data_IF_012411426965
#
_entry.id   IF_012411426965
#
_cell.length_a   1.000
_cell.length_b   1.000
_cell.length_c   1.000
_cell.angle_alpha   90.00
_cell.angle_beta   90.00
_cell.angle_gamma   90.00
#
_symmetry.space_group_name_H-M   'P 1'
#
loop_
_entity.id
_entity.type
_entity.pdbx_description
1 polymer ?
#
# COMPACT_ATOMS: atom_id res chain seq x y z
N UNK A 1 -11.72 24.37 17.08
CA UNK A 1 -11.64 24.02 15.46
C UNK A 1 -10.48 22.85 16.28
N UNK A 2 -9.31 23.11 16.83
CA UNK A 2 -8.61 21.88 17.23
C UNK A 2 -9.18 20.66 17.51
N UNK A 3 -10.20 20.30 17.99
CA UNK A 3 -11.00 19.08 18.57
C UNK A 3 -11.37 18.27 17.57
N UNK A 4 -12.00 18.97 16.30
CA UNK A 4 -12.52 18.39 15.69
C UNK A 4 -10.93 17.39 14.42
N UNK A 5 -10.39 18.40 14.72
CA UNK A 5 -8.99 17.78 13.88
C UNK A 5 -8.61 16.90 14.45
N UNK A 6 -8.03 16.85 15.59
CA UNK A 6 -7.49 15.54 16.16
C UNK A 6 -8.03 14.22 16.79
N UNK A 7 -9.54 14.35 16.72
CA UNK A 7 -10.71 13.09 16.66
C UNK A 7 -10.77 12.89 14.76
N UNK A 8 -10.28 13.43 14.12
CA UNK A 8 -10.40 12.88 12.72
C UNK A 8 -8.98 11.88 12.99
N UNK A 9 -8.26 13.03 13.09
CA UNK A 9 -6.46 12.27 12.94
C UNK A 9 -6.46 10.98 13.86
N UNK A 10 -7.13 10.90 14.93
CA UNK A 10 -7.30 9.65 15.52
C UNK A 10 -8.00 8.36 14.69
N UNK A 11 -8.61 8.98 14.29
CA UNK A 11 -10.10 8.25 13.27
C UNK A 11 -9.26 7.82 12.47
N UNK A 12 -8.47 8.26 11.74
CA UNK A 12 -7.77 7.91 10.32
C UNK A 12 -6.19 7.19 10.65
N UNK A 13 -5.66 6.96 11.63
CA UNK A 13 -5.16 6.09 12.72
C UNK A 13 -5.53 5.00 12.98
N UNK A 14 -6.46 4.95 13.88
CA UNK A 14 -7.23 3.79 13.69
C UNK A 14 -7.50 3.00 12.39
N UNK A 15 -8.36 3.59 11.14
CA UNK A 15 -8.43 3.09 10.47
C UNK A 15 -7.21 2.28 9.68
N UNK A 16 -6.00 2.98 9.85
CA UNK A 16 -4.99 2.50 8.97
C UNK A 16 -4.31 1.42 9.74
N UNK A 17 -4.12 1.48 11.09
CA UNK A 17 -3.81 -0.09 12.26
C UNK A 17 -4.73 -1.11 11.72
N UNK A 18 -6.27 -1.01 11.60
CA UNK A 18 -7.26 -1.92 10.85
C UNK A 18 -6.82 -2.71 9.78
N UNK A 19 -5.92 -1.96 8.80
CA UNK A 19 -5.89 -2.42 7.71
C UNK A 19 -4.32 -3.26 7.77
N UNK A 20 -4.13 -3.42 8.92
CA UNK A 20 -2.99 -4.56 9.45
C UNK A 20 -3.20 -6.03 9.70
N UNK A 21 -4.75 -5.67 10.48
CA UNK A 21 -5.73 -6.82 10.52
C UNK A 21 -5.69 -8.33 9.13
N UNK A 22 -5.96 -7.79 8.05
CA UNK A 22 -5.78 -8.51 7.14
C UNK A 22 -4.60 -9.19 6.51
N UNK A 23 -3.70 -8.41 6.62
CA UNK A 23 -1.66 -8.41 6.34
C UNK A 23 -1.61 -9.97 7.32
N UNK A 24 -1.51 -9.70 8.50
CA UNK A 24 -1.05 -9.89 10.12
C UNK A 24 -2.18 -11.57 9.85
N UNK A 25 -3.27 -11.73 9.98
CA UNK A 25 -3.92 -12.55 9.43
C UNK A 25 -3.87 -13.83 8.78
N UNK A 26 -3.77 -13.21 7.35
CA UNK A 26 -3.37 -13.83 6.23
C UNK A 26 -1.83 -14.92 5.80
N UNK A 27 -1.27 -14.06 7.06
CA UNK A 27 0.17 -14.60 7.15
C UNK A 27 0.16 -15.45 8.25
N UNK A 28 -0.59 -15.26 9.32
CA UNK A 28 -0.66 -16.45 10.39
C UNK A 28 -1.50 -17.49 9.92
N UNK A 29 -2.33 -17.34 8.88
CA UNK A 29 -3.09 -18.27 8.19
C UNK A 29 -2.13 -19.12 7.17
N UNK A 30 -1.03 -19.01 6.67
CA UNK A 30 -0.28 -19.27 5.56
C UNK A 30 0.44 -20.75 6.13
N UNK A 31 1.11 -20.36 7.65
CA UNK A 31 1.66 -21.44 8.58
C UNK A 31 0.59 -22.92 8.53
N UNK A 32 -1.01 -22.52 8.07
CA UNK A 32 -1.77 -24.05 8.10
C UNK A 32 -2.03 -24.76 6.79
N UNK A 33 -1.40 -26.28 6.65
CA UNK A 33 -1.07 -26.58 5.67
C UNK A 33 -2.20 -26.29 4.19
N UNK A 34 -3.57 -26.71 5.20
CA UNK A 34 -4.93 -26.34 4.31
C UNK A 34 -5.06 -24.78 3.14
N UNK A 35 -4.47 -23.84 3.92
CA UNK A 35 -4.55 -23.11 3.81
C UNK A 35 -3.70 -22.46 3.40
N UNK A 36 -2.46 -22.70 3.38
CA UNK A 36 -1.42 -22.10 3.52
C UNK A 36 -0.88 -21.50 2.16
N UNK A 37 -1.32 -21.69 0.79
CA UNK A 37 -1.13 -21.38 -0.63
C UNK A 37 -1.72 -20.47 -1.01
N UNK A 38 -3.21 -20.44 -0.23
CA UNK A 38 -4.23 -19.47 -0.69
C UNK A 38 -4.25 -18.24 0.19
N UNK A 39 -3.48 -18.54 1.27
CA UNK A 39 -3.21 -17.16 2.23
C UNK A 39 -2.22 -16.44 2.11
N UNK A 40 -1.00 -16.93 1.06
CA UNK A 40 -0.07 -16.17 0.83
C UNK A 40 -0.37 -15.99 -0.45
N UNK A 41 -1.48 -15.97 -1.52
CA UNK A 41 -1.92 -15.60 -2.85
C UNK A 41 -2.58 -14.65 -2.50
N UNK A 42 -3.31 -14.52 -1.19
CA UNK A 42 -4.80 -13.40 -0.60
C UNK A 42 -3.54 -12.74 0.11
N UNK A 43 -2.51 -12.65 0.46
CA UNK A 43 -1.31 -11.75 1.40
C UNK A 43 -0.71 -10.76 0.20
N UNK A 44 -0.52 -11.69 -1.52
CA UNK A 44 -0.20 -11.06 -1.97
C UNK A 44 -0.86 -10.20 -2.63
N UNK A 45 -1.81 -10.08 -3.29
CA UNK A 45 -2.95 -9.85 -3.45
C UNK A 45 -3.91 -8.59 -2.47
N UNK A 46 -3.44 -8.41 -1.11
CA UNK A 46 -3.87 -7.75 0.12
C UNK A 46 -2.69 -6.44 -0.35
N UNK A 47 -1.44 -7.13 -0.31
CA UNK A 47 -0.18 -5.74 -0.40
C UNK A 47 -0.39 -5.42 -1.36
N UNK A 48 -0.63 -5.91 -2.68
CA UNK A 48 -0.83 -5.49 -4.19
C UNK A 48 -1.60 -4.13 -4.39
N UNK A 49 -2.87 -4.23 -3.59
CA UNK A 49 -3.94 -3.42 -3.15
C UNK A 49 -3.41 -2.35 -2.38
N UNK A 50 -2.60 -2.29 -1.29
CA UNK A 50 -1.97 -1.37 -0.51
C UNK A 50 -1.39 -0.57 -1.13
N UNK A 51 0.34 -1.26 -2.12
CA UNK A 51 0.83 -0.55 -2.39
C UNK A 51 -0.09 0.82 -3.61
N UNK A 52 -1.32 0.17 -4.10
CA UNK A 52 -1.87 1.09 -5.19
C UNK A 52 -2.54 2.32 -3.95
N UNK A 53 -3.03 1.55 -3.25
CA UNK A 53 -3.49 2.73 -2.26
C UNK A 53 -2.68 4.17 -2.46
N UNK A 54 -1.76 3.51 -1.50
CA UNK A 54 -0.93 4.12 -1.31
C UNK A 54 -0.11 5.51 -2.51
N UNK A 55 -0.01 4.56 -3.69
CA UNK A 55 0.37 5.55 -4.79
C UNK A 55 -0.99 6.21 -4.99
N UNK A 56 -1.84 6.24 -5.29
CA UNK A 56 -3.19 6.67 -5.18
C UNK A 56 -3.12 8.22 -4.17
N UNK A 57 -2.87 7.88 -2.90
CA UNK A 57 -2.70 9.22 -2.10
C UNK A 57 -1.46 10.16 -2.87
N UNK A 58 -0.31 9.48 -3.41
CA UNK A 58 0.31 10.86 -3.69
C UNK A 58 -0.50 11.67 -5.63
N UNK A 59 -1.35 10.89 -5.74
CA UNK A 59 -2.10 11.39 -6.67
C UNK A 59 -3.03 12.54 -6.12
N UNK A 60 -3.84 12.06 -5.13
CA UNK A 60 -4.41 12.99 -3.95
C UNK A 60 -3.45 14.62 -4.03
N UNK A 61 -2.38 14.26 -3.32
CA UNK A 61 -1.61 15.58 -2.73
C UNK A 61 -1.25 16.26 -3.89
N UNK A 62 -0.85 15.36 -5.37
CA UNK A 62 -0.26 16.49 -6.59
C UNK A 62 -1.36 16.98 -7.46
N UNK A 63 -2.63 16.50 -7.33
CA UNK A 63 -3.93 17.37 -7.94
C UNK A 63 -4.42 18.75 -7.09
N UNK A 64 -3.77 18.68 -5.62
CA UNK A 64 -4.20 19.64 -5.06
C UNK A 64 -3.02 20.60 -5.48
N UNK A 65 -1.97 20.69 -5.63
CA UNK A 65 -0.75 21.27 -6.18
C UNK A 65 -0.44 21.60 -7.55
N UNK A 66 -1.35 21.02 -8.17
CA UNK A 66 -1.06 21.39 -9.93
C UNK A 66 -1.19 22.42 -10.43
N UNK A 67 -2.24 23.67 -9.70
CA UNK A 67 -2.18 25.00 -10.19
C UNK A 67 -0.78 25.54 -9.79
N UNK A 68 -0.12 25.49 -8.90
CA UNK A 68 1.19 26.09 -8.19
C UNK A 68 2.55 25.70 -9.05
N UNK A 69 2.18 24.61 -9.34
CA UNK A 69 3.97 24.13 -10.11
C UNK A 69 3.44 22.42 -10.51
N UNK A 70 4.56 22.19 -11.88
CA UNK A 70 4.47 20.93 -12.20
C UNK A 70 4.73 19.43 -11.12
N UNK A 71 3.67 18.94 -11.30
CA UNK A 71 3.33 18.01 -10.82
C UNK A 71 4.08 16.44 -11.23
N UNK A 72 3.90 16.55 -12.75
CA UNK A 72 4.00 14.94 -13.56
C UNK A 72 4.78 14.48 -12.97
N UNK A 73 6.06 14.85 -12.23
CA UNK A 73 6.71 13.48 -11.72
C UNK A 73 6.29 12.83 -10.48
N UNK A 74 5.54 13.50 -9.61
CA UNK A 74 4.63 12.89 -8.92
C UNK A 74 3.34 12.35 -9.22
N UNK A 75 2.83 12.49 -10.06
CA UNK A 75 2.02 11.62 -10.50
C UNK A 75 1.88 10.40 -11.32
N UNK A 76 3.28 10.19 -12.06
CA UNK A 76 4.10 9.42 -12.76
C UNK A 76 4.53 8.14 -10.89
N UNK A 77 4.90 8.84 -10.24
CA UNK A 77 5.56 8.08 -9.20
C UNK A 77 4.28 7.65 -8.41
N UNK A 78 2.92 8.15 -8.77
CA UNK A 78 1.89 7.40 -8.14
C UNK A 78 1.01 6.20 -8.74
N UNK A 79 1.79 5.97 -9.90
CA UNK A 79 1.18 4.83 -11.34
C UNK A 79 2.50 4.03 -11.21
N UNK A 80 3.74 4.17 -10.60
CA UNK A 80 4.75 2.96 -10.32
C UNK A 80 4.42 2.47 -9.12
N UNK A 81 3.92 2.67 -8.07
CA UNK A 81 3.65 1.13 -7.08
C UNK A 81 2.56 0.13 -7.48
N UNK A 82 1.28 1.04 -8.33
CA UNK A 82 0.74 0.11 -8.87
C UNK A 82 1.16 -0.43 -9.98
N UNK A 83 2.05 0.05 -10.54
CA UNK A 83 2.13 -1.01 -11.68
C UNK A 83 3.06 -2.44 -10.97
N UNK A 84 3.79 -1.71 -9.90
CA UNK A 84 4.73 -2.78 -9.10
C UNK A 84 4.01 -3.98 -8.68
N UNK A 85 2.57 -3.23 -7.73
CA UNK A 85 1.94 -4.52 -7.19
C UNK A 85 0.87 -5.32 -8.41
N UNK A 86 0.60 -4.77 -9.16
CA UNK A 86 -0.12 -5.89 -10.35
C UNK A 86 1.36 -6.45 -10.93
N UNK A 87 1.98 -6.18 -11.32
CA UNK A 87 3.16 -7.09 -11.89
C UNK A 87 3.59 -8.06 -11.15
N UNK A 88 3.78 -7.64 -9.77
CA UNK A 88 4.21 -8.99 -8.66
C UNK A 88 3.11 -9.85 -8.84
N UNK A 89 1.75 -9.57 -8.72
CA UNK A 89 0.67 -10.98 -8.89
C UNK A 89 0.94 -11.79 -10.17
N UNK A 90 1.55 -11.23 -10.94
CA UNK A 90 1.75 -12.14 -12.34
C UNK A 90 3.03 -13.46 -12.12
N UNK A 91 3.97 -13.18 -10.89
CA UNK A 91 4.90 -13.93 -10.51
C UNK A 91 4.57 -14.31 -9.53
N UNK A 92 5.45 -16.14 -9.55
CA UNK A 92 5.28 -17.10 -8.80
C UNK A 92 5.60 -16.43 -7.03
N UNK A 93 4.89 -17.01 -6.55
CA UNK A 93 4.78 -16.77 -4.74
C UNK A 93 6.04 -15.97 -4.35
N UNK A 94 7.34 -16.80 -4.35
CA UNK A 94 8.47 -16.61 -3.65
C UNK A 94 9.43 -15.69 -4.20
N UNK A 95 8.50 -14.73 -5.35
CA UNK A 95 9.27 -13.66 -6.38
C UNK A 95 8.71 -12.74 -5.60
N UNK A 96 6.76 -12.67 -5.64
CA UNK A 96 5.99 -11.58 -5.80
C UNK A 96 6.41 -10.91 -3.89
N UNK A 97 6.06 -11.62 -2.99
CA UNK A 97 6.07 -11.65 -1.82
C UNK A 97 7.52 -10.49 -1.12
N UNK A 98 8.58 -11.10 -1.49
CA UNK A 98 9.89 -9.74 -1.78
C UNK A 98 9.57 -8.60 -2.74
N UNK A 99 9.42 -8.99 -4.17
CA UNK A 99 9.05 -7.47 -4.41
C UNK A 99 8.03 -6.41 -4.06
N UNK A 100 6.90 -7.13 -3.62
CA UNK A 100 5.84 -6.51 -2.77
C UNK A 100 6.67 -5.64 -1.47
N UNK A 101 7.26 -6.22 -0.75
CA UNK A 101 7.94 -5.77 0.00
C UNK A 101 8.89 -4.78 -0.07
N UNK A 102 9.46 -5.50 -1.12
CA UNK A 102 9.90 -4.20 -1.74
C UNK A 102 9.62 -2.78 -2.12
N UNK A 103 8.40 -2.68 -2.90
CA UNK A 103 7.24 -1.68 -3.49
C UNK A 103 6.90 -1.35 -2.34
N UNK A 104 6.79 -1.72 -1.20
CA UNK A 104 6.08 -0.53 0.00
C UNK A 104 7.36 -0.18 1.26
N UNK A 105 8.49 -0.75 0.98
CA UNK A 105 9.93 -0.24 1.69
C UNK A 105 10.12 1.35 0.52
N UNK A 106 9.96 1.06 -0.45
CA UNK A 106 9.68 2.05 -1.91
C UNK A 106 9.43 3.35 -1.27
N UNK A 107 7.90 2.85 -1.08
CA UNK A 107 6.62 4.40 -0.99
C UNK A 107 6.72 4.65 0.23
N UNK A 108 7.44 3.76 1.01
CA UNK A 108 7.69 4.63 2.88
C UNK A 108 8.76 5.14 2.69
N UNK A 109 9.85 5.05 1.74
CA UNK A 109 11.53 6.12 1.81
C UNK A 109 10.58 7.30 0.81
N UNK A 110 10.04 7.12 0.08
CA UNK A 110 9.55 8.20 -0.83
C UNK A 110 8.63 9.62 -0.33
N UNK A 111 7.83 8.87 1.70
CA UNK A 111 7.15 9.62 2.23
C UNK A 111 8.02 10.90 3.31
N UNK A 112 9.33 10.07 3.38
CA UNK A 112 10.64 10.56 4.22
C UNK A 112 11.18 11.86 3.50
N UNK A 113 10.97 12.13 2.33
CA UNK A 113 12.08 13.11 1.61
C UNK A 113 10.99 14.28 0.94
#
# INVERSE_FOLDING_TARGET
>A
MSTRLEKNIRRAKGLSYAGLIPFYGLAGLSWIAETGNWALHALATYAAIVITFLGAIHWGRALDKMADSNQYPTLLFGLMPALLGWFALLLPLELALPMLAAGLMYVWGTEQM
#
